data_IF_241689030097
#
_entry.id   IF_241689030097
#
_cell.length_a   1.000
_cell.length_b   1.000
_cell.length_c   1.000
_cell.angle_alpha   90.00
_cell.angle_beta   90.00
_cell.angle_gamma   90.00
#
_symmetry.space_group_name_H-M   'P 1'
#
loop_
_entity.id
_entity.type
_entity.pdbx_description
1 polymer ?
#
# COMPACT_ATOMS: atom_id res chain seq x y z
N UNK A 1 -47.71 65.86 -44.67
CA UNK A 1 -48.37 64.94 -43.99
C UNK A 1 -47.90 64.05 -44.01
N UNK A 2 -47.74 63.46 -42.94
CA UNK A 2 -46.85 62.69 -41.95
C UNK A 2 -46.29 61.02 -42.69
N UNK A 3 -45.27 60.90 -43.40
CA UNK A 3 -44.49 59.33 -43.58
C UNK A 3 -44.29 58.79 -41.98
N UNK A 4 -44.88 57.46 -42.07
CA UNK A 4 -43.80 56.35 -41.15
C UNK A 4 -44.25 54.94 -41.53
N UNK A 5 -43.43 54.48 -41.67
CA UNK A 5 -42.87 52.90 -42.03
C UNK A 5 -43.83 51.63 -41.04
N UNK A 6 -44.49 50.18 -41.56
CA UNK A 6 -45.02 49.67 -41.02
C UNK A 6 -43.79 48.61 -40.17
N UNK A 7 -43.70 48.48 -39.23
CA UNK A 7 -42.52 48.03 -38.27
C UNK A 7 -43.19 46.69 -38.29
N UNK A 8 -42.49 45.20 -38.61
CA UNK A 8 -42.49 43.93 -38.91
C UNK A 8 -42.09 43.22 -37.37
N UNK A 9 -42.74 42.31 -36.98
CA UNK A 9 -42.27 41.03 -36.18
C UNK A 9 -41.59 41.15 -34.79
N UNK A 10 -41.96 40.68 -33.83
CA UNK A 10 -41.51 39.81 -33.06
C UNK A 10 -42.55 39.41 -31.69
N UNK A 11 -43.19 38.86 -31.18
CA UNK A 11 -43.54 38.30 -30.32
C UNK A 11 -43.47 36.72 -30.20
N UNK A 12 -42.71 36.28 -28.95
CA UNK A 12 -42.42 35.12 -28.59
C UNK A 12 -40.88 34.26 -29.07
N UNK A 13 -39.69 34.88 -28.16
CA UNK A 13 -38.68 34.03 -27.83
C UNK A 13 -38.55 34.08 -26.40
N UNK A 14 -39.36 33.77 -25.12
CA UNK A 14 -38.52 33.72 -23.89
C UNK A 14 -38.39 31.80 -23.94
N UNK A 15 -37.07 32.06 -23.36
CA UNK A 15 -36.89 30.57 -22.99
C UNK A 15 -35.28 29.25 -23.88
N UNK A 16 -34.28 29.04 -23.34
CA UNK A 16 -33.70 28.53 -23.63
C UNK A 16 -32.35 28.98 -23.62
N UNK A 17 -31.71 29.59 -22.48
CA UNK A 17 -30.31 29.87 -22.17
C UNK A 17 -30.20 29.14 -20.35
N UNK A 18 -30.45 27.90 -20.73
CA UNK A 18 -30.37 27.48 -18.84
C UNK A 18 -29.44 25.73 -19.36
N UNK A 19 -29.16 25.59 -20.33
CA UNK A 19 -28.62 24.11 -20.92
C UNK A 19 -27.35 23.68 -20.94
N UNK A 20 -26.25 24.84 -20.73
CA UNK A 20 -24.64 24.29 -20.66
C UNK A 20 -24.18 24.84 -19.51
N UNK A 21 -24.71 24.86 -18.13
CA UNK A 21 -24.36 24.74 -17.05
C UNK A 21 -24.07 23.14 -16.36
N UNK A 22 -24.68 22.41 -16.82
CA UNK A 22 -24.66 21.15 -16.01
C UNK A 22 -24.04 20.01 -16.45
N UNK A 23 -23.43 20.31 -17.84
CA UNK A 23 -21.84 19.12 -17.99
C UNK A 23 -21.07 19.26 -16.87
N UNK A 24 -20.46 20.32 -16.51
CA UNK A 24 -18.92 20.63 -15.58
C UNK A 24 -19.28 19.75 -14.26
N UNK A 25 -20.10 19.54 -14.01
CA UNK A 25 -20.33 19.04 -12.21
C UNK A 25 -19.66 17.10 -12.51
N UNK A 26 -20.10 16.44 -13.82
CA UNK A 26 -19.41 15.32 -13.96
C UNK A 26 -17.85 15.04 -14.52
N UNK A 27 -17.36 15.93 -14.78
CA UNK A 27 -16.07 16.11 -14.67
C UNK A 27 -14.76 15.59 -13.90
N UNK A 28 -15.03 16.64 -12.96
CA UNK A 28 -14.90 17.07 -11.78
C UNK A 28 -14.68 15.79 -10.73
N UNK A 29 -15.77 15.09 -10.67
CA UNK A 29 -15.89 14.41 -9.54
C UNK A 29 -14.89 13.08 -10.06
N UNK A 30 -14.81 12.94 -11.80
CA UNK A 30 -14.12 11.75 -12.21
C UNK A 30 -12.67 12.07 -12.32
N UNK A 31 -12.01 13.00 -12.37
CA UNK A 31 -10.51 13.86 -11.74
C UNK A 31 -10.32 13.20 -10.36
N UNK A 32 -11.27 13.67 -9.81
CA UNK A 32 -10.90 13.70 -8.43
C UNK A 32 -10.84 12.32 -7.92
N UNK A 33 -11.75 11.27 -8.51
CA UNK A 33 -11.70 9.51 -8.19
C UNK A 33 -10.38 9.25 -8.53
N UNK A 34 -10.53 9.72 -9.85
CA UNK A 34 -8.64 9.44 -10.50
C UNK A 34 -7.83 9.12 -9.93
N UNK A 35 -7.37 10.75 -9.05
CA UNK A 35 -6.34 10.81 -8.37
C UNK A 35 -5.97 10.40 -6.94
N UNK A 36 -7.31 9.57 -6.68
CA UNK A 36 -7.48 8.83 -5.47
C UNK A 36 -6.80 7.78 -5.56
N UNK A 37 -7.45 7.27 -6.79
CA UNK A 37 -6.77 6.04 -6.92
C UNK A 37 -5.29 5.64 -7.33
N UNK A 38 -4.89 6.80 -8.55
CA UNK A 38 -3.52 6.76 -8.73
C UNK A 38 -2.52 7.24 -7.42
N UNK A 39 -2.91 7.81 -6.48
CA UNK A 39 -2.46 8.05 -5.10
C UNK A 39 -2.14 7.03 -4.54
N UNK A 40 -3.06 5.91 -4.50
CA UNK A 40 -3.04 4.24 -3.91
C UNK A 40 -2.21 3.71 -4.64
N UNK A 41 -2.20 3.71 -5.86
CA UNK A 41 -1.31 2.46 -6.84
C UNK A 41 -0.08 3.05 -6.27
N UNK A 42 0.48 5.10 -6.29
CA UNK A 42 1.89 5.17 -5.89
C UNK A 42 2.41 4.74 -4.46
N UNK A 43 1.21 4.31 -3.53
CA UNK A 43 1.66 4.20 -2.61
C UNK A 43 1.69 2.57 -2.40
N UNK A 44 0.78 1.60 -3.03
CA UNK A 44 1.00 0.71 -3.32
C UNK A 44 2.16 -0.02 -3.80
N UNK A 45 3.21 0.54 -4.80
CA UNK A 45 4.12 0.45 -5.29
C UNK A 45 5.52 0.87 -4.62
N UNK A 46 5.28 1.63 -3.74
CA UNK A 46 6.00 2.10 -2.38
C UNK A 46 6.27 0.79 -1.57
N UNK A 47 5.17 0.56 -0.92
CA UNK A 47 4.56 -0.44 0.14
C UNK A 47 5.82 -2.32 -0.91
N UNK A 48 4.91 -2.26 -2.05
CA UNK A 48 5.20 -3.45 -2.53
C UNK A 48 6.68 -3.60 -3.30
N UNK A 49 7.53 -2.45 -3.46
CA UNK A 49 8.92 -2.48 -3.57
C UNK A 49 9.63 -2.31 -2.39
N UNK A 50 9.32 -1.88 -1.06
CA UNK A 50 10.10 -2.44 0.06
C UNK A 50 9.67 -3.82 0.61
N UNK A 51 8.87 -4.44 0.61
CA UNK A 51 8.36 -5.67 0.92
C UNK A 51 8.85 -6.66 -0.07
N UNK A 52 8.97 -6.49 -1.28
CA UNK A 52 9.64 -7.10 -2.52
C UNK A 52 11.05 -7.58 -2.18
N UNK A 53 11.85 -6.48 -1.93
CA UNK A 53 13.11 -6.71 -1.40
C UNK A 53 13.79 -6.96 -0.55
N UNK A 54 12.67 -6.66 0.63
CA UNK A 54 13.00 -7.38 2.06
C UNK A 54 12.91 -8.80 2.19
N UNK A 55 11.75 -9.56 1.05
CA UNK A 55 11.71 -10.65 1.07
C UNK A 55 12.79 -11.41 0.36
N UNK A 56 13.34 -10.93 -0.99
CA UNK A 56 14.55 -11.52 -0.86
C UNK A 56 15.84 -11.44 -0.57
N UNK A 57 16.23 -10.33 -0.05
CA UNK A 57 17.04 -9.83 1.26
C UNK A 57 17.10 -10.57 2.12
N UNK A 58 15.94 -11.29 2.97
CA UNK A 58 16.25 -11.93 4.15
C UNK A 58 16.24 -13.30 3.86
N UNK A 59 15.86 -13.93 2.14
CA UNK A 59 16.06 -14.79 2.46
C UNK A 59 17.53 -15.19 1.61
N UNK A 60 18.31 -14.25 0.88
CA UNK A 60 20.25 -14.58 1.16
C UNK A 60 20.07 -14.36 2.53
N UNK A 61 19.87 -13.15 3.41
CA UNK A 61 20.74 -13.04 4.58
C UNK A 61 20.84 -14.07 5.13
N UNK A 62 19.63 -14.88 5.62
CA UNK A 62 19.41 -16.31 6.49
C UNK A 62 20.03 -17.16 5.40
N UNK A 63 20.49 -17.92 4.78
CA UNK A 63 21.31 -18.70 3.83
C UNK A 63 22.63 -18.53 3.85
N UNK A 64 23.26 -17.04 4.54
CA UNK A 64 24.58 -16.43 4.67
C UNK A 64 25.14 -16.94 5.74
N UNK A 65 25.93 -17.66 5.73
CA UNK A 65 26.45 -18.08 7.10
C UNK A 65 27.43 -16.90 8.13
N UNK A 66 27.92 -16.08 7.39
CA UNK A 66 28.42 -14.93 7.53
C UNK A 66 27.90 -13.77 8.49
N UNK A 67 26.56 -13.83 8.35
CA UNK A 67 25.66 -12.68 9.27
C UNK A 67 24.17 -14.14 10.00
N UNK A 68 24.19 -14.43 9.26
CA UNK A 68 22.38 -15.25 9.72
C UNK A 68 22.69 -15.34 11.26
N UNK A 69 23.78 -15.47 12.31
CA UNK A 69 23.96 -15.78 13.67
C UNK A 69 23.40 -14.45 14.53
N UNK A 70 23.79 -13.27 13.49
CA UNK A 70 23.89 -12.21 14.44
C UNK A 70 22.68 -11.19 13.65
N UNK A 71 21.97 -10.93 12.61
CA UNK A 71 20.98 -10.43 12.63
C UNK A 71 20.00 -10.06 13.63
N UNK A 72 19.81 -9.02 13.84
CA UNK A 72 18.95 -8.64 14.70
C UNK A 72 17.31 -8.10 14.17
N UNK A 73 17.28 -7.03 13.49
CA UNK A 73 16.42 -6.04 12.75
C UNK A 73 17.20 -5.75 11.16
N UNK A 74 16.44 -5.67 10.59
CA UNK A 74 16.52 -4.83 9.57
C UNK A 74 15.17 -3.27 9.00
N UNK A 75 16.28 -2.65 8.43
CA UNK A 75 15.32 -1.34 8.26
C UNK A 75 15.06 -1.39 6.25
N UNK A 76 14.67 -0.42 5.90
CA UNK A 76 14.03 -0.16 4.32
C UNK A 76 14.21 1.00 4.70
N UNK A 77 14.99 1.77 3.20
CA UNK A 77 14.96 2.82 2.68
C UNK A 77 14.73 2.90 1.00
N UNK A 78 14.47 4.17 0.32
CA UNK A 78 15.04 4.44 -0.98
C UNK A 78 15.33 5.63 -1.00
N UNK A 79 16.49 5.59 -2.37
CA UNK A 79 16.51 6.88 -3.29
C UNK A 79 16.84 6.55 -4.18
N UNK A 80 16.64 7.56 -5.05
CA UNK A 80 16.14 7.39 -6.67
C UNK A 80 15.32 6.25 -7.01
N UNK A 81 16.20 5.72 -7.72
CA UNK A 81 15.50 4.35 -8.41
C UNK A 81 16.02 3.39 -7.70
N UNK A 82 16.23 3.56 -6.49
CA UNK A 82 16.95 2.37 -5.23
C UNK A 82 16.12 2.31 -4.53
N UNK A 83 16.17 0.61 -3.77
CA UNK A 83 15.79 0.10 -2.15
C UNK A 83 16.73 -0.27 -1.93
N UNK A 84 17.61 -0.07 -0.52
CA UNK A 84 18.42 -0.44 0.49
C UNK A 84 17.44 -1.09 1.71
N UNK A 85 17.90 -2.71 1.62
CA UNK A 85 17.65 -3.01 2.86
C UNK A 85 18.61 -3.44 3.67
N UNK A 86 19.00 -2.83 4.61
CA UNK A 86 20.29 -2.70 5.68
C UNK A 86 19.49 -3.51 7.20
N UNK A 87 20.66 -4.60 7.09
CA UNK A 87 20.40 -5.36 8.60
C UNK A 87 21.11 -5.16 9.56
N UNK A 88 21.06 -5.12 11.27
CA UNK A 88 21.88 -4.34 11.95
C UNK A 88 21.67 -5.95 12.59
N UNK A 89 22.59 -5.58 13.68
CA UNK A 89 22.88 -6.32 15.04
C UNK A 89 21.83 -6.35 16.16
N UNK A 90 21.71 -7.27 16.81
CA UNK A 90 21.07 -7.54 18.38
C UNK A 90 20.82 -6.12 19.09
N UNK A 91 22.03 -5.31 18.67
CA UNK A 91 22.26 -3.82 19.81
C UNK A 91 21.86 -2.74 18.42
N UNK A 92 21.37 -3.06 17.77
CA UNK A 92 21.17 -2.29 16.61
C UNK A 92 22.04 -0.51 16.50
N UNK A 93 23.28 -1.39 16.50
CA UNK A 93 24.57 -0.38 16.59
C UNK A 93 25.74 -0.27 14.88
N UNK A 94 25.64 -1.24 14.66
CA UNK A 94 26.69 -2.40 13.88
C UNK A 94 25.12 -2.64 12.68
N UNK A 95 25.63 -1.91 11.71
CA UNK A 95 25.44 -2.73 10.54
C UNK A 95 25.95 -3.75 9.86
N UNK A 96 25.44 -4.90 9.69
CA UNK A 96 25.51 -6.58 9.42
C UNK A 96 26.01 -6.79 8.06
N UNK A 97 24.79 -6.40 7.15
CA UNK A 97 24.85 -6.55 6.02
C UNK A 97 24.01 -5.28 5.26
N UNK A 98 24.24 -4.79 4.52
CA UNK A 98 23.15 -4.31 3.32
C UNK A 98 22.87 -4.54 1.87
N UNK A 99 21.82 -5.00 1.63
CA UNK A 99 21.28 -5.24 0.02
C UNK A 99 20.82 -4.07 -0.49
N UNK A 100 21.15 -3.34 -2.06
CA UNK A 100 20.19 -2.74 -3.16
C UNK A 100 19.77 -3.06 -4.12
N UNK A 101 18.92 -2.40 -4.60
CA UNK A 101 17.80 -3.11 -5.43
C UNK A 101 17.89 -2.06 -6.25
N UNK A 102 17.58 -2.35 -7.39
CA UNK A 102 16.74 -1.40 -8.32
C UNK A 102 15.40 -1.67 -8.71
N UNK A 103 15.02 -0.77 -8.76
CA UNK A 103 13.02 -0.44 -8.70
C UNK A 103 12.80 -1.43 -9.82
N UNK A 104 13.54 -1.59 -11.07
CA UNK A 104 13.09 -2.42 -11.78
C UNK A 104 13.56 -4.05 -11.92
N UNK A 105 14.34 -4.36 -10.76
CA UNK A 105 14.21 -5.26 -10.59
C UNK A 105 14.90 -5.73 -9.26
N UNK A 106 13.52 -5.82 -8.52
CA UNK A 106 13.87 -6.50 -7.02
C UNK A 106 13.82 -7.80 -6.17
N UNK A 107 13.99 -8.29 -6.96
CA UNK A 107 14.04 -10.11 -7.31
C UNK A 107 16.06 -10.83 -7.14
N UNK A 108 17.02 -9.41 -7.23
CA UNK A 108 17.69 -10.00 -7.34
C UNK A 108 18.79 -8.50 -7.12
N UNK A 109 19.47 -8.20 -5.62
CA UNK A 109 20.43 -7.64 -5.01
C UNK A 109 21.52 -6.68 -6.96
N UNK A 110 21.56 -5.33 -6.88
CA UNK A 110 22.24 -4.86 -7.57
C UNK A 110 24.03 -4.79 -7.08
N UNK A 111 23.41 -4.98 -5.64
CA UNK A 111 25.25 -4.25 -4.66
C UNK A 111 24.47 -5.30 -3.40
N UNK A 112 25.68 -5.90 -2.76
CA UNK A 112 25.49 -6.65 -1.15
C UNK A 112 26.99 -6.01 -0.79
N UNK A 113 26.43 -5.87 0.43
CA UNK A 113 27.80 -4.80 0.85
C UNK A 113 27.51 -6.15 2.94
N UNK A 114 29.10 -6.50 2.68
CA UNK A 114 28.67 -7.57 4.47
C UNK A 114 29.92 -6.65 5.20
N UNK A 115 30.17 -5.69 5.36
CA UNK A 115 31.59 -5.32 6.08
C UNK A 115 30.77 -4.30 6.92
N UNK A 116 31.01 -5.32 8.46
CA UNK A 116 30.90 -4.63 9.63
C UNK A 116 31.14 -2.91 10.20
N UNK A 117 29.82 -2.13 9.85
CA UNK A 117 30.39 -1.12 10.27
C UNK A 117 29.48 -0.24 11.24
N UNK A 118 29.40 0.74 12.16
CA UNK A 118 28.39 1.57 12.52
C UNK A 118 27.50 2.05 11.29
N UNK A 119 25.89 1.91 12.11
CA UNK A 119 24.72 2.84 11.20
C UNK A 119 25.25 4.00 10.99
N UNK A 120 24.66 4.23 9.59
CA UNK A 120 24.75 5.26 9.05
C UNK A 120 23.59 5.92 10.08
N UNK A 121 23.61 7.53 10.18
CA UNK A 121 23.02 8.75 10.50
C UNK A 121 21.17 8.24 10.28
N UNK A 122 20.97 8.26 9.22
CA UNK A 122 19.65 7.55 8.59
C UNK A 122 19.33 6.67 8.79
N UNK A 123 19.90 5.26 8.87
CA UNK A 123 19.79 3.58 9.43
C UNK A 123 19.44 3.70 11.21
N UNK A 124 20.62 4.33 11.34
CA UNK A 124 20.24 4.27 12.91
C UNK A 124 18.89 5.89 13.36
N UNK A 125 18.42 6.76 12.78
CA UNK A 125 17.43 7.25 12.59
C UNK A 125 15.92 6.30 12.16
N UNK A 126 15.58 5.76 11.44
CA UNK A 126 14.94 4.83 11.11
C UNK A 126 14.87 3.65 12.12
N UNK A 127 15.45 2.77 12.68
CA UNK A 127 15.44 2.06 13.82
C UNK A 127 15.38 2.67 15.18
N UNK A 128 15.38 3.93 15.47
CA UNK A 128 14.96 4.68 16.65
C UNK A 128 13.92 4.71 16.44
N UNK A 129 13.07 5.41 15.24
CA UNK A 129 11.57 5.87 15.07
C UNK A 129 10.70 4.26 14.80
N UNK A 130 11.05 3.63 14.78
CA UNK A 130 10.40 2.28 14.20
C UNK A 130 10.75 1.44 15.55
N UNK A 131 11.10 1.37 16.18
CA UNK A 131 11.08 1.10 17.58
C UNK A 131 10.67 1.57 19.00
N UNK A 132 10.29 3.39 18.77
CA UNK A 132 9.56 3.48 19.26
C UNK A 132 8.05 3.85 18.78
N UNK A 133 8.07 3.14 17.78
CA UNK A 133 6.41 3.32 17.00
C UNK A 133 5.98 1.97 17.91
N UNK A 134 7.16 0.85 17.45
CA UNK A 134 6.66 -0.63 17.97
C UNK A 134 6.65 -0.32 19.67
N UNK A 135 7.20 -0.08 20.47
CA UNK A 135 7.02 0.11 21.79
C UNK A 135 5.81 0.56 22.37
N UNK A 136 5.66 1.69 21.53
CA UNK A 136 4.15 2.46 21.74
C UNK A 136 2.79 1.08 21.50
N UNK A 137 2.85 0.18 20.49
CA UNK A 137 1.89 -0.39 20.21
C UNK A 137 2.20 -1.67 21.31
N UNK A 138 3.28 -2.02 21.66
CA UNK A 138 3.32 -3.46 22.33
C UNK A 138 3.34 -2.56 23.88
N UNK A 139 3.01 -0.98 24.67
CA UNK A 139 2.49 -1.09 25.26
C UNK A 139 1.02 -0.79 25.62
N UNK A 140 0.07 -0.76 24.68
CA UNK A 140 -1.06 -0.39 24.54
C UNK A 140 -2.03 -1.02 23.38
N UNK A 141 -1.62 -2.35 22.65
CA UNK A 141 -2.21 -3.23 22.03
C UNK A 141 -3.77 -2.97 22.04
N UNK A 142 -4.33 -3.03 22.96
CA UNK A 142 -5.77 -2.13 22.46
C UNK A 142 -6.24 -1.25 22.56
N UNK A 143 -5.92 0.41 22.40
CA UNK A 143 -5.88 1.12 22.54
C UNK A 143 -5.56 1.47 20.66
N UNK A 144 -4.50 0.55 20.02
CA UNK A 144 -4.72 0.79 18.14
C UNK A 144 -5.46 0.02 17.67
N UNK A 145 -6.07 -1.13 19.07
CA UNK A 145 -7.33 -1.98 18.23
C UNK A 145 -6.88 -3.03 17.78
N UNK A 146 -5.18 -3.65 18.26
CA UNK A 146 -4.57 -4.70 17.83
C UNK A 146 -5.25 -6.12 18.01
N UNK A 147 -5.22 -6.76 17.02
CA UNK A 147 -5.73 -7.97 17.25
C UNK A 147 -4.99 -9.40 16.11
N UNK A 148 -4.04 -10.16 16.73
CA UNK A 148 -3.60 -11.09 15.01
C UNK A 148 -4.00 -12.25 15.58
N UNK A 149 -4.22 -12.72 14.56
CA UNK A 149 -4.74 -14.24 14.63
C UNK A 149 -3.44 -15.05 14.17
N UNK A 150 -3.58 -16.33 14.73
CA UNK A 150 -2.24 -17.03 15.08
C UNK A 150 -2.06 -17.26 13.39
N UNK A 151 -0.86 -17.86 13.49
CA UNK A 151 -0.14 -18.04 12.20
C UNK A 151 -0.04 -17.13 11.09
N UNK A 152 -0.87 -15.92 11.06
CA UNK A 152 -0.67 -14.74 10.72
C UNK A 152 0.20 -13.57 11.63
N UNK A 153 1.19 -13.58 10.75
CA UNK A 153 2.02 -12.32 11.52
C UNK A 153 1.92 -11.02 10.90
N UNK A 154 2.26 -9.72 11.57
CA UNK A 154 2.38 -8.57 11.58
C UNK A 154 3.41 -8.43 11.04
N UNK A 155 3.42 -7.71 9.71
CA UNK A 155 5.13 -7.36 9.17
C UNK A 155 5.25 -5.88 9.37
N UNK A 156 6.11 -4.50 10.18
CA UNK A 156 5.82 -3.51 10.30
C UNK A 156 7.05 -3.16 9.13
N UNK A 157 6.16 -2.34 8.23
CA UNK A 157 6.82 -1.41 6.98
C UNK A 157 6.91 -0.23 7.72
N UNK A 158 8.14 0.71 7.97
CA UNK A 158 8.24 2.24 8.01
C UNK A 158 8.66 2.41 6.93
N UNK A 159 7.95 3.57 6.38
CA UNK A 159 8.26 4.47 5.43
C UNK A 159 8.76 6.06 5.84
N UNK A 160 9.51 6.41 5.19
CA UNK A 160 9.68 7.92 5.65
C UNK A 160 9.93 9.00 4.49
N UNK A 161 9.06 9.80 4.39
CA UNK A 161 9.27 10.95 4.04
C UNK A 161 8.76 12.36 4.30
N UNK A 162 9.58 13.12 3.31
CA UNK A 162 10.00 14.60 4.31
C UNK A 162 10.17 14.65 5.84
N UNK A 163 10.64 13.68 6.68
CA UNK A 163 10.38 14.30 8.08
C UNK A 163 9.37 13.32 8.87
N UNK A 164 8.23 13.25 8.10
CA UNK A 164 7.41 12.31 8.22
C UNK A 164 7.74 10.86 8.33
N UNK A 165 7.07 10.35 9.43
CA UNK A 165 6.84 8.62 9.31
C UNK A 165 6.02 8.02 9.40
N UNK A 166 5.55 7.02 8.47
CA UNK A 166 4.22 6.12 8.37
C UNK A 166 4.80 4.23 8.21
N UNK A 167 4.57 3.87 9.64
CA UNK A 167 4.39 2.58 9.55
C UNK A 167 3.20 2.09 9.59
N UNK A 168 3.44 1.32 8.86
CA UNK A 168 1.95 -0.28 8.04
C UNK A 168 2.46 -1.61 8.97
N UNK A 169 1.42 -1.61 9.63
CA UNK A 169 1.14 -3.57 9.85
C UNK A 169 0.56 -3.99 8.78
N UNK A 170 1.41 -4.86 7.62
CA UNK A 170 0.60 -5.66 6.73
C UNK A 170 0.93 -7.20 7.42
N UNK A 171 0.01 -8.04 6.90
CA UNK A 171 -0.16 -9.39 7.89
C UNK A 171 0.55 -10.06 6.06
N UNK A 172 1.72 -11.28 7.07
CA UNK A 172 2.19 -11.83 6.23
C UNK A 172 1.83 -13.62 6.88
N UNK A 173 1.81 -14.57 5.95
CA UNK A 173 1.83 -15.89 6.92
C UNK A 173 2.73 -16.56 5.75
N UNK A 174 2.75 -18.08 6.66
CA UNK A 174 3.58 -19.16 6.10
C UNK A 174 3.02 -19.79 5.80
N UNK A 175 1.57 -19.82 6.03
CA UNK A 175 0.40 -21.02 5.61
C UNK A 175 -0.35 -20.95 4.57
N UNK A 176 0.65 -22.35 3.49
CA UNK A 176 0.13 -22.61 2.01
C UNK A 176 -0.90 -22.04 1.50
N UNK A 177 -0.94 -21.85 0.00
CA UNK A 177 -2.06 -22.10 -0.16
C UNK A 177 -3.17 -20.20 -0.17
N UNK A 178 -2.47 -19.37 0.52
CA UNK A 178 -3.00 -18.30 1.29
C UNK A 178 -2.50 -17.13 1.02
N UNK A 179 -3.62 -16.27 0.31
CA UNK A 179 -3.11 -14.55 0.48
C UNK A 179 -3.82 -13.82 1.44
N UNK A 180 -3.40 -13.52 2.81
CA UNK A 180 -3.29 -12.39 4.07
C UNK A 180 -4.00 -11.41 3.71
N UNK A 181 -4.90 -11.10 3.16
CA UNK A 181 -5.78 -9.76 3.10
C UNK A 181 -6.42 -9.36 4.34
N UNK A 182 -6.11 -7.78 4.88
CA UNK A 182 -6.63 -7.48 5.69
C UNK A 182 -6.21 -7.78 7.14
N UNK A 183 -7.01 -7.04 8.35
CA UNK A 183 -6.23 -6.92 9.52
C UNK A 183 -4.75 -5.96 9.51
N UNK A 184 -4.73 -5.25 8.96
CA UNK A 184 -3.94 -4.09 8.15
C UNK A 184 -3.91 -2.66 9.05
N UNK A 185 -3.20 -2.04 9.03
CA UNK A 185 -2.98 -0.99 9.92
C UNK A 185 -2.21 -0.05 9.36
N UNK A 186 -1.75 1.60 9.53
CA UNK A 186 -1.06 2.62 9.09
C UNK A 186 -1.19 3.61 10.74
N UNK A 187 0.04 3.37 10.98
CA UNK A 187 0.45 5.06 12.31
C UNK A 187 1.32 5.94 11.48
N UNK A 188 0.88 6.83 11.56
CA UNK A 188 1.43 8.05 11.65
C UNK A 188 2.20 8.34 12.86
N UNK A 189 3.56 9.03 12.59
CA UNK A 189 4.00 9.30 13.41
C UNK A 189 4.89 10.77 13.34
N UNK A 190 5.48 11.10 14.44
CA UNK A 190 6.41 12.11 14.09
C UNK A 190 8.21 11.76 14.31
N UNK A 191 8.61 12.76 14.07
CA UNK A 191 9.96 13.06 13.82
C UNK A 191 11.12 12.14 14.91
N UNK A 192 10.49 12.12 16.41
CA UNK A 192 10.69 11.01 17.74
C UNK A 192 10.00 9.40 17.21
N UNK A 193 8.95 9.78 16.66
CA UNK A 193 8.37 8.10 16.38
C UNK A 193 7.43 7.99 17.36
N UNK A 194 7.12 8.98 17.78
CA UNK A 194 5.38 9.61 18.58
C UNK A 194 4.05 8.93 17.88
N UNK A 195 3.48 8.15 18.13
CA UNK A 195 2.13 7.74 17.24
C UNK A 195 1.34 9.23 17.25
N UNK A 196 0.96 9.80 16.41
CA UNK A 196 0.21 11.04 16.11
C UNK A 196 -1.30 10.64 15.59
N UNK A 197 -1.67 9.80 14.54
CA UNK A 197 -2.74 9.28 14.52
C UNK A 197 -2.37 7.76 13.53
N UNK A 198 -3.64 7.61 13.64
CA UNK A 198 -3.88 6.06 13.52
C UNK A 198 -4.88 5.72 12.38
N UNK A 199 -5.21 4.56 10.93
CA UNK A 199 -6.06 4.37 10.85
C UNK A 199 -6.18 2.52 10.19
N UNK A 200 -7.19 2.19 11.12
CA UNK A 200 -7.52 0.74 10.38
C UNK A 200 -8.14 0.55 9.23
N UNK A 201 -7.07 -0.30 8.19
CA UNK A 201 -8.07 -0.44 6.83
C UNK A 201 -8.87 -1.44 7.24
N UNK A 202 -8.61 -2.74 7.46
CA UNK A 202 -9.27 -3.72 7.97
C UNK A 202 -9.21 -4.30 9.21
N UNK A 203 -10.06 -4.46 10.34
CA UNK A 203 -9.84 -5.11 11.52
C UNK A 203 -9.84 -6.62 11.93
N UNK A 204 -9.65 -7.28 10.57
CA UNK A 204 -10.69 -8.77 10.52
C UNK A 204 -9.35 -9.25 8.79
N UNK A 205 -8.75 -10.26 9.35
CA UNK A 205 -8.04 -11.18 8.49
C UNK A 205 -9.58 -11.44 7.19
N UNK A 206 -8.77 -11.84 6.05
CA UNK A 206 -9.74 -11.93 5.12
C UNK A 206 -8.86 -13.33 4.38
N UNK A 207 -8.06 -14.15 5.14
CA UNK A 207 -7.42 -15.24 4.17
C UNK A 207 -8.32 -16.09 3.01
N UNK A 208 -7.81 -15.45 1.77
CA UNK A 208 -8.15 -16.15 0.61
C UNK A 208 -7.27 -17.20 0.16
N UNK A 209 -8.21 -18.39 -0.07
CA UNK A 209 -7.53 -19.98 -0.61
C UNK A 209 -7.53 -19.23 -2.38
N UNK A 210 -6.07 -20.08 -2.67
CA UNK A 210 -5.71 -20.03 -4.32
C UNK A 210 -6.55 -21.12 -4.83
N UNK A 211 -6.77 -22.45 -4.05
CA UNK A 211 -7.34 -23.44 -4.59
C UNK A 211 -8.54 -23.62 -4.15
N UNK A 212 -9.29 -24.20 -5.00
CA UNK A 212 -10.67 -24.46 -4.65
C UNK A 212 -10.74 -25.87 -3.98
N UNK A 213 -11.92 -26.45 -3.28
CA UNK A 213 -12.00 -27.89 -2.68
C UNK A 213 -11.45 -28.69 -3.16
N UNK A 214 -11.57 -28.60 -4.71
CA UNK A 214 -11.07 -30.13 -5.41
C UNK A 214 -9.81 -29.58 -5.95
N UNK A 215 -9.42 -29.02 -5.66
CA UNK A 215 -8.24 -28.77 -6.31
C UNK A 215 -7.82 -27.68 -7.12
N UNK A 216 -8.82 -27.10 -7.83
CA UNK A 216 -9.12 -26.06 -8.98
C UNK A 216 -8.07 -24.96 -8.74
N UNK A 217 -7.46 -24.33 -9.82
CA UNK A 217 -7.37 -23.14 -9.55
C UNK A 217 -7.89 -21.88 -9.35
N UNK A 218 -7.69 -21.09 -8.51
CA UNK A 218 -8.64 -19.70 -7.93
C UNK A 218 -7.99 -18.88 -9.37
N UNK A 219 -9.20 -18.45 -10.42
CA UNK A 219 -8.63 -17.06 -11.23
C UNK A 219 -8.50 -15.61 -10.83
N UNK A 220 -8.98 -15.11 -9.58
CA UNK A 220 -9.63 -14.21 -9.20
C UNK A 220 -9.94 -14.50 -7.61
N UNK A 221 -9.64 -13.35 -6.82
CA UNK A 221 -10.36 -13.27 -5.49
C UNK A 221 -11.13 -11.47 -5.28
N UNK A 222 -12.06 -12.03 -4.71
CA UNK A 222 -12.91 -10.24 -4.03
C UNK A 222 -13.28 -10.53 -2.81
N UNK A 223 -13.40 -9.44 -2.45
CA UNK A 223 -13.65 -8.96 -0.90
C UNK A 223 -14.55 -7.75 -0.96
N UNK A 224 -15.22 -7.71 0.20
CA UNK A 224 -15.95 -6.22 0.10
C UNK A 224 -15.27 -5.10 1.41
N UNK A 225 -14.94 -4.14 0.73
CA UNK A 225 -14.76 -2.71 2.04
C UNK A 225 -16.19 -2.37 2.75
N UNK A 226 -16.17 -2.03 3.73
CA UNK A 226 -16.86 -1.08 4.61
C UNK A 226 -16.59 0.25 4.22
N UNK A 227 -17.90 1.20 4.77
CA UNK A 227 -17.90 2.22 4.93
C UNK A 227 -16.37 3.27 5.59
N UNK A 228 -15.60 2.44 6.27
CA UNK A 228 -14.76 3.47 7.01
C UNK A 228 -13.24 3.39 5.70
N UNK A 229 -13.30 2.27 4.66
CA UNK A 229 -12.42 2.25 4.00
C UNK A 229 -13.18 1.99 2.82
N UNK A 230 -13.69 2.96 2.02
CA UNK A 230 -14.58 2.99 0.73
C UNK A 230 -13.87 2.41 -0.55
N UNK A 231 -13.00 2.65 -0.42
CA UNK A 231 -11.86 2.48 -2.00
C UNK A 231 -10.96 1.18 -1.73
N UNK A 232 -10.64 0.30 -2.44
CA UNK A 232 -9.57 -0.26 -2.02
C UNK A 232 -8.26 -0.05 -2.00
N UNK A 233 -7.77 -0.61 -0.75
CA UNK A 233 -6.64 0.20 -0.46
C UNK A 233 -4.67 -0.52 -0.74
N UNK A 234 -3.77 0.62 -0.39
CA UNK A 234 -2.22 0.31 -1.04
C UNK A 234 -1.82 -0.84 -0.15
N UNK A 235 -2.44 -1.69 0.80
CA UNK A 235 -2.11 -2.69 1.32
C UNK A 235 -2.92 -3.96 0.47
N UNK A 236 -4.01 -3.75 0.47
CA UNK A 236 -4.52 -4.78 -0.78
C UNK A 236 -4.57 -5.03 -1.63
N UNK A 237 -3.42 -4.03 -2.63
CA UNK A 237 -2.76 -3.96 -3.62
C UNK A 237 -0.98 -4.26 -3.35
N UNK A 238 -0.64 -4.19 -2.39
CA UNK A 238 0.08 -4.62 -2.09
C UNK A 238 0.69 -6.38 -1.89
N UNK A 239 -0.19 -6.05 -0.75
CA UNK A 239 -0.37 -7.89 -0.12
C UNK A 239 -0.91 -9.14 -1.82
N UNK A 240 -1.68 -8.27 -2.62
CA UNK A 240 -1.59 -9.15 -3.75
C UNK A 240 -1.25 -9.02 -4.92
N UNK A 241 -0.05 -8.24 -4.76
CA UNK A 241 0.98 -8.17 -5.74
C UNK A 241 2.04 -9.86 -5.50
N UNK A 242 2.27 -9.31 -3.94
CA UNK A 242 3.26 -10.17 -3.40
C UNK A 242 2.80 -11.28 -3.00
N UNK A 243 1.64 -11.94 -2.96
CA UNK A 243 1.30 -13.47 -2.96
C UNK A 243 0.00 -14.01 -3.88
N UNK A 244 -0.73 -12.83 -4.12
CA UNK A 244 -1.29 -13.58 -5.72
C UNK A 244 -1.16 -13.42 -6.86
N UNK A 245 -0.09 -11.87 -7.09
CA UNK A 245 0.36 -12.33 -8.44
C UNK A 245 1.71 -13.29 -8.58
N UNK A 246 2.84 -12.67 -7.35
CA UNK A 246 3.88 -13.20 -7.48
C UNK A 246 3.88 -14.76 -7.27
N UNK A 247 3.34 -15.27 -6.32
CA UNK A 247 3.55 -16.63 -5.91
C UNK A 247 2.50 -17.61 -6.96
N UNK A 248 1.17 -17.06 -6.97
CA UNK A 248 0.25 -17.45 -7.67
C UNK A 248 -0.26 -17.27 -8.68
N UNK A 249 0.47 -16.18 -9.40
CA UNK A 249 0.65 -16.15 -10.95
C UNK A 249 -1.39 -15.30 -11.34
N UNK A 250 -1.72 -14.79 -10.34
CA UNK A 250 -2.86 -14.33 -10.09
C UNK A 250 -3.15 -12.91 -11.01
N UNK A 251 -3.75 -12.43 -11.98
CA UNK A 251 -3.74 -11.04 -12.90
C UNK A 251 -4.94 -10.29 -12.01
N UNK A 252 -5.57 -10.65 -11.32
CA UNK A 252 -6.51 -9.29 -11.15
C UNK A 252 -7.15 -9.62 -9.29
N UNK A 253 -7.23 -9.09 -8.83
CA UNK A 253 -8.14 -8.44 -7.95
C UNK A 253 -9.28 -7.66 -7.68
N UNK A 254 -10.29 -7.86 -7.04
CA UNK A 254 -11.11 -6.63 -7.33
C UNK A 254 -12.03 -6.84 -5.42
N UNK A 255 -11.84 -5.48 -5.13
CA UNK A 255 -12.89 -4.70 -3.94
C UNK A 255 -14.29 -4.11 -4.42
N UNK A 256 -15.27 -5.32 -3.91
CA UNK A 256 -16.59 -4.61 -3.64
C UNK A 256 -16.56 -3.67 -2.59
N UNK A 257 -16.98 -2.25 -2.50
CA UNK A 257 -17.31 -1.21 -2.14
C UNK A 257 -18.71 -0.85 -2.06
N UNK A 258 -18.94 -1.51 -0.95
CA UNK A 258 -20.61 -1.34 -0.87
C UNK A 258 -21.22 -0.08 0.02
N UNK A 259 -20.16 0.80 0.15
CA UNK A 259 -20.27 2.41 0.56
C UNK A 259 -20.51 3.71 -0.70
N UNK A 260 -19.59 2.62 -2.06
CA UNK A 260 -19.86 3.99 -2.92
C UNK A 260 -20.39 3.17 -4.65
N UNK A 261 -21.27 1.91 -4.08
CA UNK A 261 -21.84 0.95 -5.06
C UNK A 261 -20.77 0.86 -6.43
N UNK A 262 -19.78 -0.09 -5.90
CA UNK A 262 -18.58 -0.04 -6.72
C UNK A 262 -17.48 -0.63 -6.66
N UNK A 263 -17.34 -1.78 -8.21
CA UNK A 263 -16.03 -2.63 -7.54
C UNK A 263 -15.05 -1.64 -8.41
N UNK A 264 -14.35 -1.95 -7.14
CA UNK A 264 -12.17 -1.54 -7.34
C UNK A 264 -11.79 -2.91 -8.10
N UNK A 265 -11.59 -2.91 -9.46
CA UNK A 265 -10.80 -3.89 -9.60
C UNK A 265 -9.06 -3.34 -10.17
N UNK A 266 -8.30 -4.34 -9.20
CA UNK A 266 -6.69 -4.21 -9.74
C UNK A 266 -6.03 -5.13 -10.61
N UNK A 267 -5.17 -4.84 -12.16
CA UNK A 267 -4.60 -5.75 -12.66
C UNK A 267 -3.54 -5.46 -12.54
N UNK A 268 -2.55 -6.52 -11.84
CA UNK A 268 -1.44 -6.41 -12.09
C UNK A 268 -0.38 -6.45 -13.37
N UNK A 269 -0.89 -7.11 -13.64
CA UNK A 269 0.01 -6.64 -15.07
C UNK A 269 0.05 -5.06 -15.66
N UNK A 270 -1.10 -4.33 -15.67
CA UNK A 270 -1.10 -3.30 -16.12
C UNK A 270 -0.70 -1.93 -15.05
N UNK A 271 -0.89 -2.51 -14.11
CA UNK A 271 -0.41 -1.55 -12.66
C UNK A 271 -1.46 -0.52 -12.41
N UNK A 272 -3.06 -0.96 -12.44
CA UNK A 272 -3.69 -0.37 -12.79
C UNK A 272 -5.33 -0.88 -12.02
N UNK A 273 -5.93 0.49 -11.71
CA UNK A 273 -7.51 0.64 -10.41
C UNK A 273 -7.93 0.51 -12.00
N UNK A 274 -9.30 -0.07 -11.71
CA UNK A 274 -10.46 -0.06 -13.22
C UNK A 274 -11.72 0.16 -12.20
N UNK A 275 -13.01 1.10 -12.40
CA UNK A 275 -14.11 0.98 -11.71
C UNK A 275 -15.28 0.90 -12.68
N UNK A 276 -15.86 -0.26 -11.67
CA UNK A 276 -17.14 -0.49 -12.40
C UNK A 276 -18.82 -0.32 -11.52
N UNK A 277 -19.70 -0.08 -11.92
CA UNK A 277 -20.87 0.47 -11.08
C UNK A 277 -21.29 -1.03 -10.54
N UNK A 278 -22.06 -0.95 -9.59
CA UNK A 278 -23.00 -2.22 -9.77
C UNK A 278 -24.11 -1.63 -10.06
#
# INVERSE_FOLDING_TARGET
>A
MKSKYKTITMKKTLTIICLLFFCSIIHSQTDTLQVKLDSIIKEANLLYSYEKATWSATDLAYEDERINTNIGAYIVHHSNDSIFVTFADKEYKTQTAQYSYNLNNLRVPAKQDFEPKPLSEKSSKLFEVRNEILRQLNADPAKYGLNFQKDFNPNPVLVSANGSYRLYLIIGTAVPDVIPFGNDYLFNADENGKITDWKIFHKTLIASQVKGPEGQQVISVVHSHLKMTPYISATDICTFRLYGADLFGLEEFAVLSTALNKYFTYNASQNKITVTDL
#
